data_IF_453662388799
#
_entry.id   IF_453662388799
#
_cell.length_a   1.000
_cell.length_b   1.000
_cell.length_c   1.000
_cell.angle_alpha   90.00
_cell.angle_beta   90.00
_cell.angle_gamma   90.00
#
_symmetry.space_group_name_H-M   'P 1'
#
loop_
_entity.id
_entity.type
_entity.pdbx_description
1 polymer ?
#
# COMPACT_ATOMS: atom_id res chain seq x y z
N UNK A 1 -9.93 4.91 -1.44
CA UNK A 1 -9.56 4.15 -2.31
C UNK A 1 -9.61 2.95 -2.08
N UNK A 2 -9.56 1.97 -3.77
CA UNK A 2 -9.32 0.60 -4.03
C UNK A 2 -7.82 0.20 -4.04
N UNK A 3 -7.07 -0.77 -3.00
CA UNK A 3 -5.71 -1.13 -3.29
C UNK A 3 -5.74 -1.69 -4.52
N UNK A 4 -6.60 -2.10 -5.10
CA UNK A 4 -6.22 -2.35 -6.86
C UNK A 4 -5.68 -1.06 -7.73
N UNK A 5 -6.14 0.26 -7.36
CA UNK A 5 -5.77 1.15 -7.77
C UNK A 5 -4.44 1.08 -7.31
N UNK A 6 -3.99 1.50 -6.21
CA UNK A 6 -2.28 1.25 -5.42
C UNK A 6 -1.72 0.42 -6.49
N UNK A 7 -2.12 -0.78 -6.31
CA UNK A 7 -1.40 -2.03 -7.24
C UNK A 7 -1.27 -1.72 -8.79
N UNK A 8 -2.61 -0.93 -8.99
CA UNK A 8 -2.28 -0.79 -10.73
C UNK A 8 -1.23 0.20 -10.93
N UNK A 9 -1.54 1.49 -9.56
CA UNK A 9 -0.08 2.34 -10.37
C UNK A 9 1.23 2.04 -9.67
N UNK A 10 1.14 0.67 -9.50
CA UNK A 10 2.57 0.66 -8.19
C UNK A 10 3.21 -0.53 -9.67
N UNK A 11 2.12 -1.38 -10.08
CA UNK A 11 2.49 -2.00 -11.63
C UNK A 11 3.02 -1.24 -12.62
N UNK A 12 2.09 -0.25 -13.18
CA UNK A 12 2.51 0.71 -13.89
C UNK A 12 3.72 1.51 -14.08
N UNK A 13 4.38 2.43 -12.72
CA UNK A 13 5.51 2.21 -12.25
C UNK A 13 7.02 1.93 -12.63
N UNK A 14 6.61 0.60 -11.44
CA UNK A 14 7.84 -0.44 -11.62
C UNK A 14 7.61 -1.79 -12.00
N UNK A 15 7.11 -1.77 -13.33
CA UNK A 15 6.43 -2.95 -14.27
C UNK A 15 6.44 -4.52 -13.07
N UNK A 16 6.28 -4.42 -11.88
CA UNK A 16 6.56 -5.55 -11.06
C UNK A 16 5.06 -5.45 -10.32
N UNK A 17 4.82 -6.56 -9.96
CA UNK A 17 3.55 -6.67 -9.14
C UNK A 17 4.50 -6.38 -8.12
N UNK A 18 3.53 -5.65 -6.82
CA UNK A 18 4.14 -5.98 -5.22
C UNK A 18 4.07 -7.46 -5.00
N UNK A 19 5.13 -8.18 -4.20
CA UNK A 19 4.93 -9.17 -3.58
C UNK A 19 4.37 -9.57 -2.51
N UNK A 20 4.47 -8.53 -1.82
CA UNK A 20 3.66 -8.35 -0.22
C UNK A 20 3.11 -6.73 -0.45
N UNK A 21 1.98 -6.55 0.67
CA UNK A 21 1.37 -5.07 0.90
C UNK A 21 2.18 -4.75 1.27
N UNK A 22 3.69 -5.24 2.08
CA UNK A 22 4.67 -4.04 2.65
C UNK A 22 5.32 -3.67 1.88
N UNK A 23 5.48 -4.04 0.10
CA UNK A 23 6.40 -3.35 -0.92
C UNK A 23 5.23 -2.16 -1.55
N UNK A 24 4.03 -2.46 -1.05
CA UNK A 24 3.17 -0.91 -1.20
C UNK A 24 3.14 -0.05 -0.54
N UNK A 25 3.36 -0.38 1.35
CA UNK A 25 3.68 0.45 2.11
C UNK A 25 4.93 1.17 1.91
N UNK A 26 6.01 1.03 1.41
CA UNK A 26 7.12 1.67 1.25
C UNK A 26 6.94 2.18 0.09
N UNK A 27 6.59 2.00 -0.81
CA UNK A 27 6.30 2.76 -1.78
C UNK A 27 5.10 4.10 -1.71
N UNK A 28 4.58 3.82 -0.87
CA UNK A 28 2.85 4.74 -0.78
C UNK A 28 4.35 6.24 0.40
N UNK A 29 5.14 5.03 1.12
CA UNK A 29 5.93 5.46 2.36
C UNK A 29 6.52 6.44 1.46
N UNK A 30 7.22 6.51 0.97
CA UNK A 30 8.03 7.14 0.46
C UNK A 30 7.55 8.29 -0.75
N UNK A 31 7.00 8.26 -1.42
CA UNK A 31 5.95 9.15 -1.91
C UNK A 31 5.19 9.79 -0.77
N UNK A 32 4.61 9.60 0.33
CA UNK A 32 4.35 10.42 1.40
C UNK A 32 5.62 11.43 1.98
N UNK A 33 7.35 11.11 1.96
CA UNK A 33 8.07 11.29 2.56
C UNK A 33 8.61 12.44 0.92
N UNK A 34 8.06 11.84 0.53
CA UNK A 34 8.61 13.14 -0.92
C UNK A 34 7.85 13.57 -1.14
N UNK A 35 6.35 13.96 -0.28
CA UNK A 35 5.36 15.32 -0.08
C UNK A 35 4.65 14.95 -1.55
N UNK A 36 4.56 13.87 -2.46
CA UNK A 36 3.41 13.89 -3.27
C UNK A 36 2.30 13.28 -2.81
N UNK A 37 2.48 12.64 -1.33
CA UNK A 37 0.65 12.53 -0.78
C UNK A 37 0.44 12.79 0.37
N UNK A 38 -0.62 13.21 0.63
CA UNK A 38 -0.81 14.09 1.88
C UNK A 38 -1.03 12.90 2.73
N UNK A 39 -0.31 13.29 4.49
CA UNK A 39 -0.65 12.49 5.60
C UNK A 39 -2.15 11.81 5.29
N UNK A 40 -3.49 12.26 5.20
CA UNK A 40 -4.21 11.77 5.09
C UNK A 40 -4.37 10.69 4.22
N UNK A 41 -4.09 10.91 2.68
CA UNK A 41 -4.09 9.69 1.65
C UNK A 41 -3.11 8.26 2.02
N UNK A 42 -2.49 8.89 2.87
CA UNK A 42 -1.32 7.77 3.65
C UNK A 42 -2.06 7.03 4.43
N UNK A 43 -2.72 7.52 5.12
CA UNK A 43 -3.30 6.76 6.20
C UNK A 43 -4.34 6.41 5.82
N UNK A 44 -5.39 6.35 5.05
CA UNK A 44 -6.18 6.09 4.05
C UNK A 44 -5.67 4.52 3.79
N UNK A 45 -4.30 5.17 2.60
CA UNK A 45 -3.84 3.70 1.93
C UNK A 45 -2.99 2.91 3.31
N UNK A 46 -2.64 3.52 4.49
CA UNK A 46 -2.48 2.08 5.27
C UNK A 46 -3.46 1.24 6.16
N UNK A 47 -4.30 2.01 6.21
CA UNK A 47 -5.13 1.54 7.09
C UNK A 47 -6.39 0.39 6.02
N UNK A 48 -6.21 0.25 4.35
CA UNK A 48 -6.78 -0.09 3.52
C UNK A 48 -5.98 -1.26 3.48
N UNK A 49 -4.59 -1.46 3.52
CA UNK A 49 -3.63 -2.04 3.37
C UNK A 49 -3.60 -3.43 4.29
N UNK A 50 -3.77 -2.66 5.81
CA UNK A 50 -3.90 -2.98 7.13
C UNK A 50 -5.30 -3.98 7.27
N UNK A 51 -6.58 -3.84 6.47
CA UNK A 51 -7.68 -3.77 6.42
C UNK A 51 -7.67 -5.33 5.77
N UNK A 52 -7.24 -4.90 4.53
CA UNK A 52 -7.57 -6.06 3.37
C UNK A 52 -6.47 -7.20 3.79
N UNK A 53 -5.74 -7.88 4.32
CA UNK A 53 -5.18 -9.11 4.70
C UNK A 53 -3.80 -8.64 4.60
N UNK A 54 -3.19 -7.64 5.08
CA UNK A 54 -1.88 -7.51 5.52
C UNK A 54 -1.92 -8.27 6.82
N UNK A 55 -2.18 -9.55 6.81
CA UNK A 55 -2.24 -10.51 7.34
C UNK A 55 -0.87 -10.64 8.32
N UNK A 56 -0.93 -10.22 9.26
CA UNK A 56 0.00 -10.36 10.68
C UNK A 56 -0.73 -12.24 10.42
N UNK A 57 0.13 -12.85 10.46
CA UNK A 57 0.49 -14.57 10.73
C UNK A 57 -0.44 -15.03 11.92
N UNK A 58 -1.52 -14.48 12.62
CA UNK A 58 -2.60 -14.42 13.41
C UNK A 58 -4.05 -14.45 13.72
N UNK A 59 -4.66 -14.79 12.50
CA UNK A 59 -6.18 -15.30 11.96
C UNK A 59 -5.71 -16.61 11.66
N UNK A 60 -5.98 -17.92 12.38
CA UNK A 60 -6.46 -18.78 12.20
C UNK A 60 -7.46 -19.18 13.44
N UNK A 61 -8.86 -18.74 13.05
CA UNK A 61 -9.40 -19.65 13.88
C UNK A 61 -10.58 -20.50 12.93
#
# INVERSE_FOLDING_TARGET
MLVNELITVYESERKESPRTLNDLLDYFQKKYISGEIDIKSYRDIYNFLHQQGATSAHEYV
#
